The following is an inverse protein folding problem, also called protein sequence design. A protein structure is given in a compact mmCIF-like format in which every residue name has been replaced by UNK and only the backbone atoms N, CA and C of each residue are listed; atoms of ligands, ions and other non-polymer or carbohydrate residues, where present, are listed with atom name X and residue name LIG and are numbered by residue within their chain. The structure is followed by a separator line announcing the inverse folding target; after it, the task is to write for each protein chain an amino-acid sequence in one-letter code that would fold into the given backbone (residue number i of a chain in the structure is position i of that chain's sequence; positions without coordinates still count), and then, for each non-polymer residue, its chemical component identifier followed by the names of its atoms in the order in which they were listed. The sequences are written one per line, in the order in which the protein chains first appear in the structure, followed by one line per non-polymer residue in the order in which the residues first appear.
data_IF_752998889619
#
_entry.id   IF_752998889619
#
_cell.length_a   1.000
_cell.length_b   1.000
_cell.length_c   1.000
_cell.angle_alpha   90.00
_cell.angle_beta   90.00
_cell.angle_gamma   90.00
#
_symmetry.space_group_name_H-M   'P 1'
#
loop_
_entity.id
_entity.type
_entity.pdbx_description
1 polymer ?
#
# COMPACT_ATOMS: atom_id res chain seq x y z
N UNK A 1 4.70 -25.52 6.02
CA UNK A 1 4.74 -24.39 5.09
C UNK A 1 5.84 -24.81 3.56
N UNK A 2 5.08 -25.40 2.36
CA UNK A 2 6.41 -25.61 1.43
C UNK A 2 7.31 -24.96 1.31
N UNK A 3 8.27 -25.55 1.26
CA UNK A 3 9.56 -25.40 0.74
C UNK A 3 9.84 -23.64 0.17
N UNK A 4 8.54 -23.84 -1.62
CA UNK A 4 8.63 -23.12 -2.55
C UNK A 4 8.00 -21.37 -1.53
N UNK A 5 6.71 -21.71 -0.44
CA UNK A 5 6.35 -20.68 0.11
C UNK A 5 7.42 -19.70 0.90
N UNK A 6 8.30 -20.54 0.88
CA UNK A 6 9.27 -20.32 2.30
C UNK A 6 10.16 -19.34 1.51
N UNK A 7 10.87 -19.49 0.77
CA UNK A 7 11.62 -18.95 -0.40
C UNK A 7 11.11 -17.97 -1.08
N UNK A 8 9.52 -17.85 -1.31
CA UNK A 8 9.40 -16.56 -2.04
C UNK A 8 9.06 -15.57 -0.84
N UNK A 9 8.06 -15.52 0.48
CA UNK A 9 8.79 -14.80 1.51
C UNK A 9 9.89 -14.35 1.07
N UNK A 10 10.96 -15.17 2.02
CA UNK A 10 12.28 -14.51 2.17
C UNK A 10 12.96 -13.63 1.02
N UNK A 11 12.68 -14.18 -0.60
CA UNK A 11 13.08 -13.59 -1.32
C UNK A 11 12.16 -12.12 -1.50
N UNK A 12 11.10 -11.80 -0.97
CA UNK A 12 10.24 -10.67 -0.76
C UNK A 12 10.66 -9.76 0.18
N UNK A 13 11.17 -10.14 1.55
CA UNK A 13 11.50 -9.46 2.51
C UNK A 13 12.75 -9.06 1.87
N UNK A 14 13.81 -9.99 1.52
CA UNK A 14 15.23 -9.60 1.26
C UNK A 14 15.74 -8.44 0.12
N UNK A 15 14.27 -8.35 -0.69
CA UNK A 15 14.42 -7.03 -1.86
C UNK A 15 13.44 -6.04 -1.07
N UNK A 16 12.68 -5.88 -0.84
CA UNK A 16 12.07 -4.87 0.02
C UNK A 16 13.46 -3.80 0.97
N UNK A 17 13.75 -4.88 2.11
CA UNK A 17 14.79 -4.25 3.14
C UNK A 17 16.18 -3.96 2.12
N UNK A 18 16.20 -4.64 0.78
CA UNK A 18 17.69 -3.86 -0.11
C UNK A 18 17.16 -2.65 -0.68
N UNK A 19 15.60 -2.37 -0.92
CA UNK A 19 15.07 -0.62 -1.48
C UNK A 19 15.28 0.08 -0.63
N UNK A 20 14.70 -0.30 1.09
CA UNK A 20 15.20 0.26 2.22
C UNK A 20 16.55 0.79 2.41
N UNK A 21 17.11 -0.18 2.54
CA UNK A 21 18.76 0.26 2.64
C UNK A 21 19.44 0.95 1.70
N UNK A 22 18.86 1.03 0.28
CA UNK A 22 19.49 1.85 -0.99
C UNK A 22 18.88 3.25 -1.06
N UNK A 23 17.67 3.64 -0.22
CA UNK A 23 17.54 4.78 -0.36
C UNK A 23 17.97 5.63 1.28
N UNK A 24 18.24 4.41 1.71
CA UNK A 24 18.25 4.73 3.53
C UNK A 24 20.12 5.10 3.48
N UNK A 25 21.10 5.18 2.66
CA UNK A 25 22.51 5.43 2.39
C UNK A 25 22.00 6.50 1.03
N UNK A 26 21.00 7.21 0.76
CA UNK A 26 21.44 8.28 -0.49
C UNK A 26 21.59 9.21 0.59
N UNK A 27 22.26 10.37 0.03
CA UNK A 27 21.87 12.30 1.01
C UNK A 27 21.09 12.48 0.16
N UNK A 28 20.05 13.07 0.64
CA UNK A 28 18.58 13.38 1.09
C UNK A 28 18.73 14.86 1.63
N UNK A 29 18.52 16.21 0.83
CA UNK A 29 17.60 17.21 1.66
C UNK A 29 16.22 16.83 2.69
N UNK A 30 16.23 17.67 3.53
CA UNK A 30 14.80 17.84 3.93
C UNK A 30 13.55 17.47 3.47
N UNK A 31 13.69 18.65 2.05
CA UNK A 31 12.64 18.76 0.93
C UNK A 31 12.50 17.11 0.02
N UNK A 32 14.03 16.88 0.02
CA UNK A 32 13.81 15.05 -0.98
C UNK A 32 12.99 13.99 0.23
N UNK A 33 13.19 13.94 1.07
CA UNK A 33 12.86 13.16 2.19
C UNK A 33 11.11 12.92 2.60
N UNK A 34 10.82 14.38 2.68
CA UNK A 34 9.64 15.03 3.32
C UNK A 34 8.64 14.67 1.82
N UNK A 35 8.81 15.21 0.64
CA UNK A 35 8.02 15.55 -0.45
C UNK A 35 8.55 15.09 -1.74
N UNK A 36 9.43 14.03 -1.67
CA UNK A 36 10.45 13.27 -2.92
C UNK A 36 11.05 14.16 -3.59
N UNK A 37 10.89 15.50 -3.55
CA UNK A 37 11.65 16.63 -4.34
C UNK A 37 10.55 16.94 -5.15
N UNK A 38 9.57 16.72 -5.31
CA UNK A 38 8.55 17.40 -6.43
C UNK A 38 8.87 15.79 -7.89
N UNK A 39 9.51 15.18 -7.76
CA UNK A 39 10.17 14.27 -8.78
C UNK A 39 9.28 13.25 -9.21
N UNK A 40 8.30 12.43 -7.96
CA UNK A 40 7.49 11.60 -8.35
C UNK A 40 5.78 12.13 -8.45
N UNK A 41 5.72 11.45 -9.94
CA UNK A 41 4.08 11.76 -10.07
C UNK A 41 3.28 12.05 -9.49
N UNK A 42 1.78 12.66 -9.07
CA UNK A 42 0.76 12.51 -8.61
C UNK A 42 0.19 11.57 -8.62
N UNK A 43 0.16 10.51 -9.44
CA UNK A 43 -0.45 9.47 -9.73
C UNK A 43 0.00 7.88 -9.02
N UNK A 44 1.92 8.31 -8.74
CA UNK A 44 2.81 7.18 -7.86
C UNK A 44 2.56 7.83 -6.41
N UNK A 45 2.35 9.12 -6.53
CA UNK A 45 2.08 9.68 -4.74
C UNK A 45 0.63 9.03 -4.41
N UNK A 46 -0.03 9.14 -5.08
CA UNK A 46 -1.29 8.57 -4.71
C UNK A 46 -1.79 7.31 -4.42
N UNK A 47 -1.00 6.48 -5.35
CA UNK A 47 -1.04 5.25 -4.91
C UNK A 47 -0.06 4.74 -3.58
N UNK A 48 1.17 5.09 -3.56
CA UNK A 48 1.87 4.92 -2.61
C UNK A 48 0.98 5.49 -1.27
N UNK A 49 0.15 6.51 -1.02
CA UNK A 49 -0.69 6.70 -0.10
C UNK A 49 -1.35 6.31 0.18
N UNK A 50 -2.27 5.31 -0.68
CA UNK A 50 -3.50 4.36 -0.19
C UNK A 50 -2.23 2.88 -0.17
N UNK A 51 -1.71 2.95 -0.41
CA UNK A 51 -1.06 1.07 -0.08
C UNK A 51 -0.94 1.49 1.45
N UNK A 52 -0.16 2.33 1.79
CA UNK A 52 0.09 2.99 3.13
C UNK A 52 -1.12 2.68 4.10
N UNK A 53 -2.06 3.10 3.64
CA UNK A 53 -3.49 2.92 4.37
C UNK A 53 -4.10 1.61 4.43
N UNK A 54 -4.02 1.12 2.81
CA UNK A 54 -4.65 -0.31 2.74
C UNK A 54 -3.34 -1.82 3.59
N UNK A 55 -3.56 -1.65 4.69
CA UNK A 55 -2.77 -2.96 5.58
C UNK A 55 -3.71 -4.33 5.11
N UNK A 56 -3.06 -4.99 5.69
CA UNK A 56 -3.79 -6.48 5.97
C UNK A 56 -5.63 -5.99 6.65
N UNK A 57 -5.66 -5.20 6.46
CA UNK A 57 -7.35 -4.59 6.43
C UNK A 57 -8.14 -5.14 5.03
N UNK A 58 -7.53 -4.74 3.99
CA UNK A 58 -8.33 -5.55 3.08
C UNK A 58 -8.25 -6.42 2.80
N UNK A 59 -7.36 -7.58 3.25
CA UNK A 59 -7.37 -9.01 2.74
C UNK A 59 -7.69 -9.88 4.13
N UNK A 60 -7.73 -9.32 5.23
CA UNK A 60 -8.40 -10.05 6.43
C UNK A 60 -9.52 -9.24 7.17
N UNK A 61 -9.40 -7.90 7.32
CA UNK A 61 -10.54 -7.13 7.71
C UNK A 61 -11.85 -7.66 6.83
N UNK A 62 -11.28 -6.68 5.72
CA UNK A 62 -12.84 -6.06 5.01
C UNK A 62 -13.25 -8.41 4.16
N UNK A 63 -12.95 -8.77 4.30
CA UNK A 63 -12.82 -10.33 3.78
C UNK A 63 -13.79 -11.10 5.19
N UNK A 64 -12.84 -10.92 5.91
CA UNK A 64 -13.92 -11.15 7.39
C UNK A 64 -15.06 -10.91 7.65
N UNK A 65 -15.28 -9.21 7.35
CA UNK A 65 -16.45 -8.79 7.64
C UNK A 65 -17.07 -9.00 6.51
N UNK A 66 -17.28 -9.54 5.36
CA UNK A 66 -17.74 -9.81 3.89
C UNK A 66 -18.56 -11.11 4.22
N UNK A 67 -17.60 -12.22 5.46
CA UNK A 67 -18.19 -13.22 5.41
C UNK A 67 -19.03 -13.22 6.39
N UNK A 68 -19.16 -11.95 7.37
CA UNK A 68 -20.27 -11.86 8.38
C UNK A 68 -21.70 -11.41 7.73
N UNK A 69 -21.67 -10.48 7.39
CA UNK A 69 -22.36 -9.51 6.40
C UNK A 69 -22.77 -9.99 5.51
N UNK A 70 -22.37 -10.64 4.64
CA UNK A 70 -22.95 -11.31 3.42
C UNK A 70 -22.36 -10.45 1.93
N UNK A 71 -23.79 -10.35 1.23
CA UNK A 71 -23.65 -9.22 0.16
C UNK A 71 -23.57 -7.88 0.02
N UNK A 72 -24.05 -7.66 1.27
CA UNK A 72 -24.14 -6.01 1.54
C UNK A 72 -22.91 -5.53 1.94
N UNK A 73 -22.28 -6.56 2.43
CA UNK A 73 -20.57 -5.80 2.38
C UNK A 73 -20.00 -5.34 1.14
N UNK A 74 -20.21 -5.27 -0.09
CA UNK A 74 -20.02 -4.70 -1.34
C UNK A 74 -20.19 -3.10 -1.55
N UNK A 75 -21.09 -2.67 -0.70
CA UNK A 75 -21.28 -1.01 -0.25
C UNK A 75 -20.29 -0.36 0.07
N UNK A 76 -19.73 -1.06 1.12
CA UNK A 76 -18.23 -1.11 1.50
C UNK A 76 -17.18 -0.13 0.59
N UNK A 77 -17.09 -1.51 -0.27
CA UNK A 77 -15.53 -1.16 -1.59
C UNK A 77 -16.46 -0.26 -1.87
N UNK A 78 -17.16 -0.10 -2.88
CA UNK A 78 -18.08 0.58 -3.36
C UNK A 78 -18.10 2.00 -2.67
N UNK A 79 -18.16 2.72 -1.41
CA UNK A 79 -18.12 3.93 -1.05
C UNK A 79 -16.89 3.99 -0.60
N UNK A 80 -15.67 3.13 -0.24
CA UNK A 80 -14.05 3.44 -0.22
C UNK A 80 -13.71 3.64 -1.10
N UNK A 81 -13.75 2.97 -2.26
CA UNK A 81 -13.25 3.21 -3.91
C UNK A 81 -13.83 4.67 -4.57
N UNK A 82 -15.06 5.38 -4.04
CA UNK A 82 -15.34 6.13 -4.60
C UNK A 82 -14.90 7.35 -3.78
N UNK A 83 -14.64 7.62 -2.29
CA UNK A 83 -14.38 8.64 -1.79
C UNK A 83 -13.26 8.82 -2.00
N UNK A 84 -11.67 7.59 -1.99
CA UNK A 84 -10.73 7.43 -2.54
C UNK A 84 -10.71 8.53 -3.65
N UNK A 85 -11.06 7.99 -4.65
CA UNK A 85 -11.83 8.68 -6.23
C UNK A 85 -11.68 10.52 -5.91
N UNK A 86 -12.73 10.63 -4.94
CA UNK A 86 -13.17 11.86 -4.89
C UNK A 86 -12.14 12.60 -4.22
N UNK A 87 -11.31 11.80 -3.02
CA UNK A 87 -10.17 12.97 -1.81
C UNK A 87 -9.26 13.13 -3.69
N UNK A 88 -8.95 12.63 -4.17
CA UNK A 88 -7.76 12.47 -5.48
C UNK A 88 -8.23 13.59 -6.44
N UNK A 89 -8.91 13.69 -6.70
CA UNK A 89 -9.67 14.91 -7.72
C UNK A 89 -9.81 16.05 -7.91
N UNK A 90 -10.36 16.32 -5.47
CA UNK A 90 -10.39 18.05 -4.98
C UNK A 90 -9.62 17.39 -3.78
#
# INVERSE_FOLDING_TARGET
MNTIIMIEFIVYLAVLLGIGLYFARKKMSQADFHLGGKKIPGWALALSERATGESAWCLLGLTGFAFAAGLSSVWIAIGCVLGIVVSWLW
#
